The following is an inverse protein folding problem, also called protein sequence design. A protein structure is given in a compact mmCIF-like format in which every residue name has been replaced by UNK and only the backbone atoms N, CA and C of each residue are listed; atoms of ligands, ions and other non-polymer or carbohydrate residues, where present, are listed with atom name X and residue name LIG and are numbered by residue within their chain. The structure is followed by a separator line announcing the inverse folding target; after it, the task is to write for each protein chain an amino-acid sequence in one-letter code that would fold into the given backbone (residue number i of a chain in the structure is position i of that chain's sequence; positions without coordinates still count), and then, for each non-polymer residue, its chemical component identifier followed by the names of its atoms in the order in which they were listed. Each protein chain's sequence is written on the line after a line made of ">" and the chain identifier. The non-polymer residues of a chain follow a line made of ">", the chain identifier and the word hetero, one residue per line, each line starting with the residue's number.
data_IF_633814973216
#
_entry.id   IF_633814973216
#
_cell.length_a   1.000
_cell.length_b   1.000
_cell.length_c   1.000
_cell.angle_alpha   90.00
_cell.angle_beta   90.00
_cell.angle_gamma   90.00
#
_symmetry.space_group_name_H-M   'P 1'
#
loop_
_entity.id
_entity.type
_entity.pdbx_description
1 polymer ?
#
# COMPACT_ATOMS: atom_id res chain seq x y z
N UNK A 1 4.96 41.68 15.61
CA UNK A 1 5.31 40.45 15.52
C UNK A 1 7.22 39.98 15.22
N UNK A 2 7.91 39.44 15.89
CA UNK A 2 8.05 39.46 17.64
C UNK A 2 9.67 39.20 17.54
N UNK A 3 10.49 40.68 18.24
CA UNK A 3 11.82 40.53 18.10
C UNK A 3 12.51 39.28 19.02
N UNK A 4 11.61 38.47 18.74
CA UNK A 4 12.27 36.84 19.87
C UNK A 4 12.90 35.98 19.22
N UNK A 5 12.44 35.94 17.69
CA UNK A 5 13.16 34.83 16.79
C UNK A 5 14.56 35.69 15.74
N UNK A 6 15.38 35.29 17.02
CA UNK A 6 16.68 36.37 16.38
C UNK A 6 17.19 35.40 15.66
N UNK A 7 16.93 34.14 15.63
CA UNK A 7 17.65 33.43 14.86
C UNK A 7 17.27 32.44 14.04
N UNK A 8 15.93 33.01 13.30
CA UNK A 8 15.24 32.05 12.09
C UNK A 8 14.78 33.30 11.16
N UNK A 9 15.16 33.00 9.89
CA UNK A 9 14.93 33.79 8.91
C UNK A 9 13.45 33.47 8.97
N UNK A 10 12.46 34.22 8.83
CA UNK A 10 11.11 34.95 8.83
C UNK A 10 10.87 34.54 7.39
N UNK A 11 10.74 35.00 6.16
CA UNK A 11 10.54 35.08 5.07
C UNK A 11 10.42 32.88 4.26
N UNK A 12 11.31 32.06 5.28
CA UNK A 12 11.05 31.22 5.26
C UNK A 12 9.99 30.24 6.03
N UNK A 13 9.17 31.20 6.92
CA UNK A 13 7.77 30.37 8.15
C UNK A 13 6.57 30.48 7.39
N UNK A 14 6.09 29.46 6.79
CA UNK A 14 5.24 29.15 6.27
C UNK A 14 4.00 29.69 7.16
N UNK A 15 3.99 30.43 7.61
CA UNK A 15 2.66 31.05 8.39
C UNK A 15 1.77 32.25 7.90
N UNK A 16 0.73 32.56 8.97
CA UNK A 16 -0.06 31.57 10.00
C UNK A 16 -0.57 30.11 9.34
N UNK A 17 -0.15 29.04 9.84
CA UNK A 17 -1.13 27.61 10.29
C UNK A 17 -2.45 27.92 10.06
N UNK A 18 -2.51 27.42 8.59
CA UNK A 18 -4.22 27.43 8.27
C UNK A 18 -4.99 26.09 8.02
N UNK A 19 -6.28 25.53 7.92
CA UNK A 19 -6.90 24.66 7.80
C UNK A 19 -6.47 24.37 5.88
N UNK A 20 -6.60 25.67 5.17
CA UNK A 20 -5.76 25.21 3.55
C UNK A 20 -4.36 24.46 3.28
N UNK A 21 -3.89 25.42 4.56
CA UNK A 21 -2.33 24.82 4.26
C UNK A 21 -2.46 23.44 4.75
N UNK A 22 -3.23 23.09 5.39
CA UNK A 22 -3.08 21.66 5.92
C UNK A 22 -3.90 20.21 5.05
N UNK A 23 -4.85 21.56 4.73
CA UNK A 23 -5.84 20.32 3.21
C UNK A 23 -4.63 19.83 2.37
N UNK A 24 -4.91 18.45 1.91
CA UNK A 24 -4.17 17.77 1.04
C UNK A 24 -5.13 17.88 -0.07
N UNK A 25 -3.95 18.14 -1.59
CA UNK A 25 -4.90 18.73 -2.96
C UNK A 25 -5.69 17.41 -2.98
N UNK A 26 -6.53 17.91 -3.35
CA UNK A 26 -7.84 17.12 -4.15
C UNK A 26 -7.40 16.42 -5.47
N UNK A 27 -7.75 15.04 -5.14
CA UNK A 27 -7.17 14.41 -6.57
C UNK A 27 -8.21 13.80 -6.94
N UNK A 28 -7.63 14.51 -8.38
CA UNK A 28 -9.26 14.05 -9.38
C UNK A 28 -9.35 12.49 -10.29
N UNK A 29 -8.69 11.43 -9.68
CA UNK A 29 -8.80 9.98 -9.65
C UNK A 29 -9.53 9.49 -8.54
N UNK A 30 -10.55 8.04 -9.48
CA UNK A 30 -10.50 7.05 -7.74
C UNK A 30 -9.50 6.76 -6.97
N UNK A 31 -9.64 6.76 -5.48
CA UNK A 31 -8.42 5.97 -4.45
C UNK A 31 -8.06 4.61 -5.22
N UNK A 32 -6.83 4.48 -5.69
CA UNK A 32 -6.23 3.03 -5.93
C UNK A 32 -5.74 2.78 -4.91
N UNK A 33 -6.92 1.08 -4.99
CA UNK A 33 -6.56 0.37 -3.94
C UNK A 33 -6.33 -1.16 -4.19
N UNK A 34 -4.81 -1.31 -3.90
CA UNK A 34 -4.06 -2.83 -3.71
C UNK A 34 -4.66 -4.14 -2.95
N UNK A 35 -5.34 -5.01 -3.26
CA UNK A 35 -5.33 -6.17 -2.69
C UNK A 35 -4.76 -7.40 -2.36
N UNK A 36 -4.23 -8.09 -1.33
CA UNK A 36 -3.35 -8.89 -1.21
C UNK A 36 -4.26 -10.06 -0.33
N UNK A 37 -4.11 -11.45 -0.86
CA UNK A 37 -4.42 -12.18 -0.01
C UNK A 37 -3.40 -13.38 0.60
N UNK A 38 -3.56 -13.90 1.42
CA UNK A 38 -2.88 -15.14 2.01
C UNK A 38 -3.23 -16.95 1.77
N UNK A 39 -3.75 -16.79 0.98
CA UNK A 39 -4.04 -18.29 1.00
C UNK A 39 -3.81 -19.00 -0.64
N UNK A 40 -3.15 -19.87 -1.12
CA UNK A 40 -3.79 -20.58 -2.66
C UNK A 40 -4.58 -21.86 -2.82
N UNK A 41 -5.44 -21.64 -1.57
CA UNK A 41 -6.17 -22.91 -1.75
C UNK A 41 -7.16 -22.73 -2.85
N UNK A 42 -7.77 -23.98 -3.42
CA UNK A 42 -8.46 -23.59 -3.99
C UNK A 42 -9.80 -22.67 -3.67
N UNK A 43 -10.38 -23.18 -2.57
CA UNK A 43 -11.24 -22.12 -1.74
C UNK A 43 -10.96 -21.83 -0.72
N UNK A 44 -10.38 -20.49 -1.07
CA UNK A 44 -9.37 -19.58 -0.02
C UNK A 44 -10.48 -19.00 0.68
N UNK A 45 -10.85 -18.79 2.51
CA UNK A 45 -11.47 -17.58 2.71
C UNK A 45 -10.81 -16.31 2.76
N UNK A 46 -9.95 -16.40 2.62
CA UNK A 46 -9.25 -14.98 2.51
C UNK A 46 -8.99 -14.12 1.28
N UNK A 47 -9.05 -15.30 -0.08
CA UNK A 47 -9.52 -14.66 -0.80
C UNK A 47 -10.96 -14.32 -1.54
N UNK A 48 -11.90 -14.94 -1.06
CA UNK A 48 -13.33 -14.53 -0.59
C UNK A 48 -13.88 -13.39 -0.30
N UNK A 49 -13.41 -13.14 0.94
CA UNK A 49 -13.49 -11.90 1.87
C UNK A 49 -12.51 -10.87 1.01
N UNK A 50 -11.68 -10.90 0.22
CA UNK A 50 -10.88 -9.94 -0.63
C UNK A 50 -11.71 -9.40 -1.42
N UNK A 51 -12.29 -10.44 -1.98
CA UNK A 51 -12.84 -10.25 -3.91
C UNK A 51 -14.48 -9.42 -3.05
N UNK A 52 -15.44 -9.71 -1.87
CA UNK A 52 -16.41 -8.30 -0.78
C UNK A 52 -15.74 -7.50 -0.83
N UNK A 53 -14.55 -7.09 -0.21
CA UNK A 53 -13.98 -6.32 0.23
C UNK A 53 -13.74 -4.86 -1.37
N UNK A 54 -13.46 -5.68 -2.35
CA UNK A 54 -13.31 -5.07 -3.67
C UNK A 54 -14.63 -4.44 -4.03
N UNK A 55 -15.56 -5.28 -3.99
CA UNK A 55 -16.73 -4.79 -4.46
C UNK A 55 -17.17 -3.66 -3.79
N UNK A 56 -17.53 -3.54 -2.31
CA UNK A 56 -17.32 -2.66 -1.34
C UNK A 56 -16.76 -1.67 -1.89
N UNK A 57 -15.45 -1.39 -1.65
CA UNK A 57 -14.41 -0.69 -2.09
C UNK A 57 -15.19 0.12 -3.87
N UNK A 58 -15.17 -0.80 -4.66
CA UNK A 58 -15.71 -0.20 -5.90
C UNK A 58 -16.70 0.16 -5.90
N UNK A 59 -17.64 -0.12 -4.31
CA UNK A 59 -19.13 0.64 -4.90
C UNK A 59 -18.95 1.74 -3.90
N UNK A 60 -17.60 2.47 -2.98
CA UNK A 60 -17.51 3.44 -2.73
C UNK A 60 -16.59 4.27 -3.75
N UNK A 61 -16.41 3.95 -4.72
CA UNK A 61 -16.01 4.77 -5.90
C UNK A 61 -14.07 4.40 -6.03
N UNK A 62 -13.82 3.17 -5.35
CA UNK A 62 -12.51 3.27 -5.60
C UNK A 62 -12.25 2.33 -7.06
N UNK A 63 -10.92 2.38 -7.42
CA UNK A 63 -9.83 1.50 -8.33
C UNK A 63 -8.96 0.64 -7.82
N UNK A 64 -9.76 -0.79 -7.99
CA UNK A 64 -9.30 -1.77 -6.93
C UNK A 64 -8.53 -3.22 -8.18
N UNK A 65 -7.66 -3.32 -7.20
CA UNK A 65 -6.79 -4.15 -7.91
C UNK A 65 -6.28 -5.47 -7.06
N UNK A 66 -6.36 -7.12 -7.67
CA UNK A 66 -6.36 -7.66 -6.84
C UNK A 66 -4.81 -8.73 -6.89
N UNK A 67 -3.74 -8.98 -6.46
CA UNK A 67 -2.90 -9.61 -6.80
C UNK A 67 -2.82 -11.03 -6.63
N UNK A 68 -2.87 -11.76 -7.39
CA UNK A 68 -2.80 -13.31 -7.55
C UNK A 68 -1.67 -13.48 -7.25
N UNK A 69 -1.03 -14.05 -5.71
CA UNK A 69 0.20 -14.37 -5.44
C UNK A 69 0.82 -16.23 -5.85
N UNK A 70 -0.11 -16.77 -6.98
CA UNK A 70 0.58 -18.10 -7.35
C UNK A 70 2.04 -17.48 -8.33
N UNK A 71 2.59 -18.99 -8.02
CA UNK A 71 3.61 -17.89 -8.96
C UNK A 71 4.63 -17.39 -8.11
N UNK A 72 4.40 -16.31 -7.45
CA UNK A 72 5.34 -15.62 -6.50
C UNK A 72 6.26 -16.43 -5.86
N UNK A 73 7.52 -16.94 -6.31
CA UNK A 73 8.80 -16.99 -5.58
C UNK A 73 8.99 -17.24 -4.40
N UNK A 74 9.82 -17.75 -3.59
CA UNK A 74 10.04 -17.33 -2.28
C UNK A 74 11.16 -16.10 -2.34
N UNK A 75 10.78 -14.87 -1.04
CA UNK A 75 12.20 -13.92 -0.84
C UNK A 75 13.63 -14.64 -1.32
N UNK A 76 14.35 -13.80 -2.14
CA UNK A 76 15.94 -14.68 -2.45
C UNK A 76 15.76 -15.95 -3.00
N UNK A 77 14.59 -16.53 -3.51
CA UNK A 77 14.75 -17.72 -4.57
C UNK A 77 14.68 -17.24 -5.77
N UNK A 78 14.48 -15.99 -6.45
CA UNK A 78 14.66 -15.66 -7.70
C UNK A 78 15.02 -14.03 -8.02
N UNK A 79 15.08 -13.76 -9.52
CA UNK A 79 15.83 -12.22 -9.46
C UNK A 79 14.69 -11.71 -9.44
N UNK A 80 14.73 -10.30 -9.28
CA UNK A 80 13.48 -9.02 -8.69
C UNK A 80 13.06 -9.19 -10.42
N UNK A 81 13.68 -9.36 -11.35
CA UNK A 81 12.93 -9.60 -12.86
C UNK A 81 11.72 -10.45 -13.02
N UNK A 82 11.64 -11.31 -11.90
CA UNK A 82 10.72 -12.32 -11.93
C UNK A 82 9.60 -11.68 -12.21
N UNK A 83 8.51 -12.28 -12.92
CA UNK A 83 7.64 -11.40 -14.22
C UNK A 83 6.16 -11.54 -12.59
N UNK A 84 6.43 -11.87 -11.46
CA UNK A 84 4.93 -11.80 -10.35
C UNK A 84 5.74 -10.78 -9.20
N UNK A 85 7.50 -11.17 -9.02
CA UNK A 85 7.72 -9.61 -8.81
C UNK A 85 7.91 -8.42 -8.96
N UNK A 86 8.05 -8.27 -10.24
CA UNK A 86 7.82 -7.13 -10.89
C UNK A 86 6.05 -6.74 -11.03
N UNK A 87 5.33 -7.52 -10.93
CA UNK A 87 3.85 -7.18 -11.33
C UNK A 87 3.35 -6.49 -9.58
N UNK A 88 3.95 -7.55 -9.08
CA UNK A 88 3.41 -7.17 -7.55
C UNK A 88 3.78 -5.19 -7.11
N UNK A 89 5.38 -5.24 -7.33
CA UNK A 89 5.90 -4.37 -7.15
C UNK A 89 5.06 -3.07 -8.20
N UNK A 90 5.03 -3.48 -9.63
CA UNK A 90 4.26 -2.33 -10.40
C UNK A 90 2.98 -2.31 -9.34
N UNK A 91 2.27 -3.23 -9.13
CA UNK A 91 0.87 -3.30 -7.89
C UNK A 91 0.94 -2.43 -7.01
N UNK A 92 2.01 -2.30 -6.90
CA UNK A 92 2.49 -1.82 -4.78
C UNK A 92 2.68 -0.10 -5.71
N UNK A 93 3.61 0.00 -6.32
CA UNK A 93 3.94 1.45 -6.93
C UNK A 93 2.60 2.03 -7.36
N UNK A 94 1.42 1.71 -7.97
CA UNK A 94 0.52 2.24 -8.38
C UNK A 94 -0.99 2.61 -7.41
N UNK A 95 -0.73 1.41 -6.26
CA UNK A 95 -1.59 2.01 -5.42
C UNK A 95 -1.61 3.44 -4.22
N UNK A 96 -2.24 3.44 -3.86
CA UNK A 96 -2.37 4.91 -2.78
C UNK A 96 -2.53 4.17 -1.59
N UNK A 97 -3.42 3.20 -1.29
CA UNK A 97 -3.96 2.22 0.01
C UNK A 97 -3.75 0.95 -0.33
N UNK A 98 -3.82 0.14 0.95
CA UNK A 98 -4.05 -1.50 0.58
C UNK A 98 -4.46 -2.25 1.56
N UNK A 99 -5.35 -3.29 1.15
CA UNK A 99 -6.10 -3.86 1.99
C UNK A 99 -5.26 -5.68 1.62
N UNK A 100 -4.96 -5.91 3.34
CA UNK A 100 -4.26 -7.48 3.23
C UNK A 100 -4.72 -8.28 4.22
N UNK A 101 -5.48 -9.47 3.38
CA UNK A 101 -5.88 -10.18 4.31
C UNK A 101 -5.37 -11.35 4.19
N UNK A 102 -5.02 -11.72 5.34
CA UNK A 102 -4.19 -13.29 5.86
C UNK A 102 -5.27 -13.97 6.83
N UNK A 103 -5.24 -15.45 6.29
CA UNK A 103 -5.78 -16.25 6.89
C UNK A 103 -4.98 -16.38 8.33
N UNK A 104 -5.85 -16.52 9.27
CA UNK A 104 -4.83 -17.69 10.74
C UNK A 104 -4.51 -18.60 10.13
N UNK A 105 -2.87 -19.06 10.44
CA UNK A 105 -2.51 -20.57 10.19
C UNK A 105 -1.49 -20.76 11.45
N UNK A 106 -2.10 -21.42 12.36
CA UNK A 106 -1.21 -21.94 13.57
C UNK A 106 -0.96 -20.92 14.24
N UNK A 107 -2.00 -19.91 14.44
CA UNK A 107 -1.43 -18.50 15.44
C UNK A 107 -1.06 -17.61 14.93
N UNK A 108 -1.09 -17.17 13.41
CA UNK A 108 0.13 -16.13 13.10
C UNK A 108 -0.66 -16.11 11.41
N UNK A 109 -0.31 -14.96 10.94
CA UNK A 109 -0.10 -14.50 9.54
C UNK A 109 0.34 -16.12 8.98
N UNK A 110 -0.15 -15.93 7.63
CA UNK A 110 0.50 -16.79 6.37
C UNK A 110 1.88 -16.08 6.34
N UNK A 111 2.57 -17.67 5.78
CA UNK A 111 4.00 -17.42 4.84
C UNK A 111 3.55 -16.38 3.51
N UNK A 112 2.24 -17.00 2.63
CA UNK A 112 1.93 -16.57 1.83
C UNK A 112 1.67 -14.97 1.85
N UNK A 113 0.95 -14.56 2.67
CA UNK A 113 1.14 -13.24 2.92
C UNK A 113 2.17 -12.29 3.43
N UNK A 114 3.32 -13.21 4.28
CA UNK A 114 4.78 -12.67 4.93
C UNK A 114 5.48 -11.90 3.35
N UNK A 115 5.55 -13.33 2.54
CA UNK A 115 6.35 -13.84 1.64
C UNK A 115 6.24 -12.46 0.45
N UNK A 116 4.80 -12.01 -0.13
CA UNK A 116 4.31 -10.77 -0.82
C UNK A 116 4.89 -9.79 0.20
N UNK A 117 4.65 -9.25 1.35
CA UNK A 117 5.60 -7.97 2.05
C UNK A 117 6.94 -8.14 1.88
N UNK A 118 7.19 -9.13 1.82
CA UNK A 118 8.92 -9.07 1.78
C UNK A 118 9.66 -9.26 0.60
N UNK A 119 8.79 -9.08 -0.03
CA UNK A 119 9.11 -8.48 -1.49
C UNK A 119 8.71 -7.16 -2.09
N UNK A 120 8.17 -6.41 -0.88
CA UNK A 120 8.23 -5.21 -1.19
C UNK A 120 9.25 -4.09 -0.57
N UNK A 121 10.01 -3.73 -1.16
CA UNK A 121 11.28 -2.78 -0.59
C UNK A 121 10.54 -1.16 0.33
N UNK A 122 11.33 -0.76 1.29
CA UNK A 122 10.83 0.32 1.46
C UNK A 122 11.71 1.19 0.77
N UNK A 123 12.70 1.01 -0.04
CA UNK A 123 13.27 1.31 -1.13
C UNK A 123 13.70 1.02 -2.31
N UNK A 124 13.55 1.83 -3.39
CA UNK A 124 13.77 1.54 -4.91
C UNK A 124 14.09 3.00 -5.17
N UNK A 125 15.29 2.94 -5.31
CA UNK A 125 16.37 4.36 -5.41
C UNK A 125 15.54 5.32 -4.67
N UNK A 126 14.99 6.45 -5.05
CA UNK A 126 14.35 7.71 -4.66
C UNK A 126 12.77 7.28 -4.32
N UNK A 127 12.22 6.62 -4.67
CA UNK A 127 10.60 5.66 -4.66
C UNK A 127 10.61 5.19 -3.55
N UNK A 128 9.88 5.66 -2.76
CA UNK A 128 8.79 4.57 -1.53
C UNK A 128 8.00 3.91 -1.53
N UNK A 129 7.92 2.37 -1.92
CA UNK A 129 6.30 2.33 -2.41
C UNK A 129 6.06 2.14 -1.41
N UNK A 130 5.62 2.03 -0.57
CA UNK A 130 4.37 1.77 0.31
C UNK A 130 4.62 3.17 1.86
N UNK A 131 5.51 3.65 1.40
CA UNK A 131 5.65 5.07 2.95
C UNK A 131 4.32 5.90 2.44
N UNK A 132 3.79 5.95 3.46
CA UNK A 132 2.54 7.44 3.60
C UNK A 132 1.43 6.99 2.99
N UNK A 133 1.31 5.70 2.35
CA UNK A 133 0.02 4.68 1.79
C UNK A 133 -0.52 4.02 2.75
N UNK A 134 -2.52 4.03 2.71
CA UNK A 134 -3.57 3.68 3.74
C UNK A 134 -3.09 2.37 3.93
N UNK A 135 -3.55 1.89 4.80
CA UNK A 135 -3.69 0.35 4.66
C UNK A 135 -4.59 -0.64 6.21
N UNK A 136 -5.43 -0.92 5.53
CA UNK A 136 -6.66 -2.19 6.46
C UNK A 136 -5.77 -3.48 6.27
N UNK A 137 -6.06 -4.07 7.31
CA UNK A 137 -5.82 -6.09 7.58
C UNK A 137 -7.45 -6.23 8.20
#
# INVERSE_FOLDING_TARGET
>A
MNDTLKNIDTSLLDVPLTEDKLRAAEVAHPPRILMLYGSLRERSYSRLTTEEAARLLTAMGAEVKIFNPSGLPLPDDAPETHPKVAELRELVLWSEGMVWCSPERHGAMTGIMKAQIDWIPLTSGAVRPSQGKTLAV
#
